data_IF_079073867637
#
_entry.id   IF_079073867637
#
_cell.length_a   1.000
_cell.length_b   1.000
_cell.length_c   1.000
_cell.angle_alpha   90.00
_cell.angle_beta   90.00
_cell.angle_gamma   90.00
#
_symmetry.space_group_name_H-M   'P 1'
#
loop_
_entity.id
_entity.type
_entity.pdbx_description
1 polymer ?
#
# COMPACT_ATOMS: atom_id res chain seq x y z
N UNK A 1 32.43 -10.30 -50.15
CA UNK A 1 32.09 -9.02 -49.33
C UNK A 1 30.49 -8.82 -49.21
N UNK A 2 30.02 -9.97 -49.64
CA UNK A 2 28.67 -10.28 -49.52
C UNK A 2 28.30 -11.98 -48.61
N UNK A 3 28.36 -11.82 -47.56
CA UNK A 3 27.99 -12.90 -46.09
C UNK A 3 27.63 -12.52 -44.99
N UNK A 4 28.82 -11.72 -44.58
CA UNK A 4 28.21 -10.87 -43.19
C UNK A 4 26.77 -9.80 -43.11
N UNK A 5 26.30 -10.00 -44.58
CA UNK A 5 24.61 -9.05 -44.55
C UNK A 5 23.53 -10.29 -44.76
N UNK A 6 23.93 -10.94 -45.03
CA UNK A 6 22.77 -12.35 -45.01
C UNK A 6 22.95 -12.80 -43.79
N UNK A 7 23.85 -13.04 -42.55
CA UNK A 7 23.81 -13.03 -41.29
C UNK A 7 22.72 -12.89 -40.40
N UNK A 8 22.70 -11.01 -40.47
CA UNK A 8 21.38 -10.65 -39.64
C UNK A 8 20.00 -10.00 -39.58
N UNK A 9 19.70 -11.07 -40.54
CA UNK A 9 18.37 -11.44 -40.46
C UNK A 9 17.87 -12.81 -39.85
N UNK A 10 18.26 -13.51 -39.11
CA UNK A 10 18.26 -14.49 -38.09
C UNK A 10 17.83 -14.49 -37.05
N UNK A 11 17.59 -12.82 -36.62
CA UNK A 11 16.74 -12.85 -35.27
C UNK A 11 15.60 -13.17 -35.33
N UNK A 12 14.69 -13.79 -35.90
CA UNK A 12 13.49 -13.97 -35.47
C UNK A 12 12.88 -13.94 -34.05
N UNK A 13 12.68 -12.14 -33.84
CA UNK A 13 12.00 -11.70 -32.89
C UNK A 13 10.57 -11.97 -32.89
N UNK A 14 10.66 -13.64 -32.10
CA UNK A 14 8.83 -13.78 -32.28
C UNK A 14 8.26 -12.85 -31.38
N UNK A 15 7.70 -11.72 -32.16
CA UNK A 15 6.54 -11.37 -31.28
C UNK A 15 5.72 -12.30 -30.70
N UNK A 16 5.17 -12.89 -29.78
CA UNK A 16 4.21 -13.66 -29.61
C UNK A 16 2.90 -12.60 -29.27
N UNK A 17 2.18 -12.86 -30.83
CA UNK A 17 1.15 -12.80 -31.53
C UNK A 17 0.38 -14.15 -31.19
N UNK A 18 0.15 -14.17 -30.04
CA UNK A 18 -0.51 -15.27 -29.71
C UNK A 18 -0.55 -15.20 -27.65
N UNK A 19 -0.74 -14.51 -27.80
CA UNK A 19 -1.28 -14.40 -26.32
C UNK A 19 -2.76 -14.27 -26.02
N UNK A 20 -3.54 -15.14 -26.04
CA UNK A 20 -5.12 -15.09 -25.59
C UNK A 20 -5.08 -13.56 -25.14
N UNK A 21 -5.81 -12.87 -25.71
CA UNK A 21 -6.30 -11.47 -25.39
C UNK A 21 -7.15 -11.37 -23.84
N UNK A 22 -7.68 -13.04 -23.53
CA UNK A 22 -8.74 -13.08 -22.39
C UNK A 22 -7.27 -13.20 -21.37
N UNK A 23 -6.29 -13.76 -21.45
CA UNK A 23 -5.17 -14.09 -20.80
C UNK A 23 -4.71 -12.88 -20.15
N UNK A 24 -4.16 -11.95 -21.26
CA UNK A 24 -3.51 -10.93 -20.75
C UNK A 24 -4.31 -9.42 -20.03
N UNK A 25 -5.87 -9.84 -20.72
CA UNK A 25 -7.02 -9.12 -19.84
C UNK A 25 -6.98 -9.80 -18.22
N UNK A 26 -7.38 -11.12 -18.13
CA UNK A 26 -7.62 -11.38 -16.81
C UNK A 26 -6.04 -10.85 -15.85
N UNK A 27 -4.67 -11.00 -16.33
CA UNK A 27 -3.82 -10.93 -15.41
C UNK A 27 -3.58 -9.54 -15.24
N UNK A 28 -3.81 -8.41 -16.30
CA UNK A 28 -4.21 -6.95 -16.15
C UNK A 28 -5.18 -6.81 -15.09
N UNK A 29 -6.21 -6.73 -14.77
CA UNK A 29 -7.44 -7.02 -13.94
C UNK A 29 -6.87 -7.26 -12.66
N UNK A 30 -5.74 -8.76 -12.43
CA UNK A 30 -5.32 -9.24 -10.80
C UNK A 30 -4.76 -8.41 -10.79
N UNK A 31 -3.57 -7.41 -11.60
CA UNK A 31 -2.64 -6.90 -11.40
C UNK A 31 -3.55 -5.25 -10.25
N UNK A 32 -4.69 -4.49 -11.17
CA UNK A 32 -5.75 -3.83 -11.08
C UNK A 32 -5.66 -3.87 -9.55
N UNK A 33 -6.74 -5.07 -8.97
CA UNK A 33 -7.35 -5.85 -7.82
C UNK A 33 -6.45 -5.80 -6.98
N UNK A 34 -5.26 -5.98 -7.10
CA UNK A 34 -4.00 -6.36 -6.63
C UNK A 34 -3.17 -5.24 -5.46
N UNK A 35 -3.31 -3.76 -6.66
CA UNK A 35 -2.71 -2.27 -6.38
C UNK A 35 -4.14 -1.29 -5.59
N UNK A 36 -5.26 -2.08 -6.03
CA UNK A 36 -6.47 -1.19 -5.23
C UNK A 36 -6.00 -1.67 -3.90
N UNK A 37 -6.13 -2.68 -3.16
CA UNK A 37 -5.94 -2.96 -2.26
C UNK A 37 -4.36 -2.44 -1.29
N UNK A 38 -3.68 -2.29 -1.67
CA UNK A 38 -2.33 -1.32 -1.79
C UNK A 38 -2.65 -0.36 -1.39
N UNK A 39 -3.42 0.01 -2.47
CA UNK A 39 -3.48 1.48 -2.05
C UNK A 39 -4.76 2.37 -1.18
N UNK A 40 -6.03 1.67 -1.27
CA UNK A 40 -6.79 1.91 -0.23
C UNK A 40 -7.25 1.18 0.79
N UNK A 41 -6.22 1.98 1.73
CA UNK A 41 -5.66 1.25 3.89
C UNK A 41 -7.58 1.88 3.57
N UNK A 42 -7.95 0.99 4.57
CA UNK A 42 -9.68 1.30 5.20
C UNK A 42 -9.12 2.42 6.29
N UNK A 43 -10.02 3.38 6.77
CA UNK A 43 -9.93 4.16 7.45
C UNK A 43 -9.51 3.30 9.52
N UNK A 44 -8.64 3.20 9.82
CA UNK A 44 -8.65 2.82 11.28
C UNK A 44 -9.38 3.46 12.12
N UNK A 45 -11.03 2.80 12.52
CA UNK A 45 -11.84 2.94 13.18
C UNK A 45 -11.27 2.59 14.76
N UNK A 46 -11.15 3.59 15.69
CA UNK A 46 -10.86 3.57 17.14
C UNK A 46 -11.99 2.29 17.73
N UNK A 47 -11.88 1.69 18.35
CA UNK A 47 -12.87 0.81 19.08
C UNK A 47 -13.22 2.07 20.16
N UNK A 48 -12.38 2.44 21.12
CA UNK A 48 -12.79 3.02 21.89
C UNK A 48 -12.95 4.56 21.98
N UNK A 49 -14.16 5.19 23.04
CA UNK A 49 -14.23 6.33 22.41
C UNK A 49 -13.02 7.63 22.57
N UNK A 50 -12.87 8.63 22.25
CA UNK A 50 -12.30 9.70 22.13
C UNK A 50 -11.86 10.35 23.56
N UNK A 51 -10.85 9.43 24.26
CA UNK A 51 -10.61 9.97 26.18
C UNK A 51 -10.48 12.11 25.92
N UNK A 52 -11.99 13.05 26.68
CA UNK A 52 -11.57 13.92 26.32
C UNK A 52 -10.48 14.74 27.29
N UNK A 53 -9.72 15.42 26.99
CA UNK A 53 -8.67 16.10 28.02
C UNK A 53 -9.20 16.65 29.34
N UNK A 54 -10.33 16.74 29.61
CA UNK A 54 -10.69 16.89 31.17
C UNK A 54 -11.06 15.69 31.65
N UNK A 55 -11.39 14.91 30.94
CA UNK A 55 -12.22 13.26 31.30
C UNK A 55 -11.55 12.60 32.69
N UNK A 56 -12.30 11.83 33.36
CA UNK A 56 -11.02 11.14 34.34
C UNK A 56 -10.05 10.34 33.14
N UNK A 57 -8.59 10.09 34.17
CA UNK A 57 -7.49 9.16 33.27
C UNK A 57 -7.59 7.99 33.22
N UNK A 58 -7.74 6.82 32.00
CA UNK A 58 -8.34 5.96 31.94
C UNK A 58 -6.79 4.91 32.40
N UNK A 59 -6.02 5.68 32.79
CA UNK A 59 -4.96 5.04 33.29
C UNK A 59 -5.05 4.66 35.25
N UNK A 60 -6.29 4.99 35.96
CA UNK A 60 -6.68 4.81 36.77
C UNK A 60 -5.71 5.58 37.91
N UNK A 61 -5.54 6.77 37.39
CA UNK A 61 -4.32 7.99 38.64
C UNK A 61 -5.71 8.83 39.15
N UNK A 62 -7.17 8.66 38.30
CA UNK A 62 -7.96 9.50 39.33
C UNK A 62 -7.99 10.74 38.41
N UNK A 63 -6.67 11.69 37.68
CA UNK A 63 -6.34 13.01 37.54
C UNK A 63 -7.70 12.95 36.17
N UNK A 64 -7.36 14.44 36.33
CA UNK A 64 -7.99 15.23 34.37
C UNK A 64 -7.14 14.40 33.16
N UNK A 65 -7.67 13.69 32.66
CA UNK A 65 -6.59 13.12 31.30
C UNK A 65 -5.40 14.29 31.14
N UNK A 66 -5.48 15.28 30.87
CA UNK A 66 -4.60 16.69 30.53
C UNK A 66 -3.73 16.91 31.75
N UNK A 67 -3.72 16.56 32.73
CA UNK A 67 -2.61 16.79 33.97
C UNK A 67 -1.96 15.26 34.53
N UNK A 68 -2.02 13.84 33.53
CA UNK A 68 -1.69 13.05 33.77
C UNK A 68 -1.28 12.33 32.13
N UNK A 69 -1.75 11.63 31.32
CA UNK A 69 -0.83 11.03 30.30
C UNK A 69 -0.75 12.15 28.99
N UNK A 70 -1.98 13.14 29.00
CA UNK A 70 -1.95 13.68 28.15
C UNK A 70 -0.19 14.51 27.54
N UNK A 71 0.37 14.60 28.64
CA UNK A 71 1.82 15.18 28.62
C UNK A 71 2.81 13.99 27.84
N UNK A 72 2.55 12.56 28.29
CA UNK A 72 3.44 11.38 28.33
C UNK A 72 3.31 11.18 25.84
N UNK A 73 2.58 11.62 25.75
CA UNK A 73 2.09 11.71 24.05
C UNK A 73 2.54 12.51 23.16
N UNK A 74 3.40 13.70 23.76
CA UNK A 74 4.28 14.99 23.20
C UNK A 74 5.57 14.47 23.73
N UNK A 75 6.18 13.53 23.90
CA UNK A 75 7.46 14.02 24.41
C UNK A 75 8.61 12.83 23.61
N UNK A 76 8.03 12.19 22.15
CA UNK A 76 8.25 11.48 21.57
C UNK A 76 8.59 11.43 20.62
N UNK A 77 8.63 13.09 19.69
CA UNK A 77 8.61 14.19 18.99
C UNK A 77 9.98 14.95 18.38
N UNK A 78 10.36 15.11 19.71
CA UNK A 78 11.74 15.75 20.13
C UNK A 78 13.18 15.04 20.58
#
# INVERSE_FOLDING_TARGET
>A
MTSALEQLESVHLGNAEGADKEASNAVAEGVLAQLKTLLHAEPVRREQPKVGRNDPCPCGSHKKFKKCCWKKQQQEEE
#
